data_IF_245575043611
#
_entry.id   IF_245575043611
#
_cell.length_a   1.000
_cell.length_b   1.000
_cell.length_c   1.000
_cell.angle_alpha   90.00
_cell.angle_beta   90.00
_cell.angle_gamma   90.00
#
_symmetry.space_group_name_H-M   'P 1'
#
loop_
_entity.id
_entity.type
_entity.pdbx_description
1 polymer ?
#
# COMPACT_ATOMS: atom_id res chain seq x y z
N UNK A 1 9.25 -71.73 -2.60
CA UNK A 1 9.89 -70.23 -2.76
C UNK A 1 9.38 -69.16 -3.13
N UNK A 2 8.54 -68.26 -2.29
CA UNK A 2 7.73 -67.34 -2.78
C UNK A 2 7.84 -66.35 -3.61
N UNK A 3 6.79 -66.15 -4.69
CA UNK A 3 6.47 -65.68 -5.37
C UNK A 3 5.67 -63.99 -4.71
N UNK A 4 6.91 -62.92 -4.77
CA UNK A 4 6.22 -61.31 -4.46
C UNK A 4 5.37 -60.88 -5.19
N UNK A 5 3.66 -60.91 -5.14
CA UNK A 5 3.05 -59.73 -5.72
C UNK A 5 3.23 -58.05 -5.37
N UNK A 6 3.61 -57.77 -6.64
CA UNK A 6 3.13 -55.85 -6.35
C UNK A 6 2.29 -55.67 -6.69
N UNK A 7 1.67 -55.15 -5.54
CA UNK A 7 0.27 -54.64 -5.56
C UNK A 7 0.22 -53.33 -6.17
N UNK A 8 -0.34 -53.02 -7.21
CA UNK A 8 -0.59 -51.95 -8.38
C UNK A 8 -1.24 -51.06 -7.24
N UNK A 9 -1.06 -49.96 -6.93
CA UNK A 9 -2.16 -48.93 -6.76
C UNK A 9 -2.58 -48.47 -7.74
N UNK A 10 -4.05 -48.34 -7.19
CA UNK A 10 -4.83 -47.86 -8.55
C UNK A 10 -5.17 -46.69 -8.87
N UNK A 11 -4.98 -45.60 -9.34
CA UNK A 11 -4.59 -44.03 -9.73
C UNK A 11 -6.20 -43.53 -9.03
N UNK A 12 -7.39 -44.18 -8.77
CA UNK A 12 -8.66 -43.54 -7.78
C UNK A 12 -7.72 -43.60 -6.32
N UNK A 13 -6.55 -43.96 -5.91
CA UNK A 13 -5.93 -43.88 -4.15
C UNK A 13 -4.93 -43.02 -4.49
N UNK A 14 -4.10 -42.53 -5.63
CA UNK A 14 -3.40 -40.92 -5.40
C UNK A 14 -4.36 -40.09 -5.44
N UNK A 15 -5.55 -40.17 -6.16
CA UNK A 15 -6.78 -39.02 -6.65
C UNK A 15 -7.20 -38.57 -4.62
N UNK A 16 -7.35 -39.79 -4.23
CA UNK A 16 -8.19 -40.02 -2.78
C UNK A 16 -7.31 -39.41 -2.20
N UNK A 17 -5.45 -39.32 -1.90
CA UNK A 17 -4.68 -38.70 -1.04
C UNK A 17 -4.87 -37.40 -1.63
N UNK A 18 -4.76 -37.01 -2.67
CA UNK A 18 -4.45 -35.81 -3.36
C UNK A 18 -5.23 -35.09 -2.21
N UNK A 19 -6.81 -35.19 -2.82
CA UNK A 19 -8.02 -34.71 -2.47
C UNK A 19 -8.02 -34.47 -0.81
N UNK A 20 -7.75 -35.15 -0.21
CA UNK A 20 -7.56 -35.02 1.44
C UNK A 20 -6.35 -34.19 1.94
N UNK A 21 -5.32 -34.13 1.25
CA UNK A 21 -4.04 -32.79 1.21
C UNK A 21 -4.51 -32.03 0.89
N UNK A 22 -5.47 -31.43 0.13
CA UNK A 22 -5.75 -29.97 -0.68
C UNK A 22 -7.26 -29.67 0.69
N UNK A 23 -7.58 -30.59 0.88
CA UNK A 23 -8.87 -30.06 2.06
C UNK A 23 -8.23 -29.83 3.38
N UNK A 24 -6.95 -30.33 4.18
CA UNK A 24 -6.15 -30.23 5.57
C UNK A 24 -5.55 -28.80 5.04
N UNK A 25 -5.09 -28.20 3.90
CA UNK A 25 -4.44 -27.13 3.80
C UNK A 25 -5.90 -25.86 3.57
N UNK A 26 -6.97 -26.01 3.36
CA UNK A 26 -7.90 -25.32 3.28
C UNK A 26 -8.46 -24.87 4.54
N UNK A 27 -7.97 -25.16 5.59
CA UNK A 27 -8.54 -24.87 7.11
C UNK A 27 -7.66 -24.03 7.92
N UNK A 28 -6.91 -23.26 7.57
CA UNK A 28 -6.73 -22.39 8.88
C UNK A 28 -6.21 -20.92 7.56
N UNK A 29 -6.85 -20.31 7.79
CA UNK A 29 -7.48 -18.68 8.13
C UNK A 29 -6.97 -18.16 9.72
N UNK A 30 -5.94 -18.19 10.06
CA UNK A 30 -6.01 -17.51 11.32
C UNK A 30 -5.66 -16.20 11.19
N UNK A 31 -6.84 -15.54 11.46
CA UNK A 31 -6.75 -13.97 11.54
C UNK A 31 -5.86 -13.55 13.24
N UNK A 32 -4.69 -13.31 12.47
CA UNK A 32 -4.10 -12.29 13.32
C UNK A 32 -4.43 -11.11 14.34
N UNK A 33 -5.08 -11.85 15.26
CA UNK A 33 -5.94 -10.75 16.21
C UNK A 33 -4.93 -9.87 16.70
N UNK A 34 -4.52 -8.67 16.43
CA UNK A 34 -4.21 -7.77 17.30
C UNK A 34 -4.41 -7.35 18.33
N UNK A 35 -3.37 -8.43 20.06
CA UNK A 35 -3.80 -8.16 20.58
C UNK A 35 -2.29 -7.30 21.52
N UNK A 36 -2.27 -5.82 22.45
CA UNK A 36 -1.44 -5.14 22.87
C UNK A 36 -0.81 -6.31 23.78
N UNK A 37 0.41 -6.50 24.00
CA UNK A 37 1.44 -6.99 24.77
C UNK A 37 1.93 -6.51 26.25
N UNK A 38 1.17 -7.13 27.26
CA UNK A 38 1.69 -6.77 28.69
C UNK A 38 2.89 -6.81 28.86
N UNK A 39 3.32 -5.91 29.37
CA UNK A 39 4.82 -5.35 29.80
C UNK A 39 5.43 -6.96 30.89
N UNK A 40 5.81 -7.47 30.66
CA UNK A 40 7.01 -8.54 31.31
C UNK A 40 7.95 -7.79 32.71
N UNK A 41 7.56 -8.23 33.53
CA UNK A 41 7.92 -7.80 34.82
C UNK A 41 9.52 -8.47 34.57
N UNK A 42 10.66 -7.91 34.26
CA UNK A 42 12.40 -8.79 34.44
C UNK A 42 12.34 -7.78 35.93
N UNK A 43 12.79 -8.67 37.12
CA UNK A 43 13.40 -8.63 38.20
C UNK A 43 14.72 -8.45 38.04
N UNK A 44 15.67 -7.03 37.98
CA UNK A 44 16.91 -6.91 38.36
C UNK A 44 17.27 -5.71 39.62
N UNK A 45 17.82 -6.67 40.57
CA UNK A 45 18.53 -6.43 41.94
C UNK A 45 19.59 -5.44 41.50
N UNK A 46 19.38 -3.94 41.88
CA UNK A 46 20.90 -3.11 42.58
C UNK A 46 20.88 -2.06 43.18
N UNK A 47 21.63 -1.85 43.98
CA UNK A 47 21.26 -1.39 45.33
C UNK A 47 21.81 0.10 45.06
N UNK A 48 21.34 1.44 46.47
CA UNK A 48 21.80 2.66 47.17
C UNK A 48 22.21 3.34 45.86
N UNK A 49 21.41 4.83 46.00
CA UNK A 49 21.43 5.81 46.10
C UNK A 49 22.49 6.60 47.04
N UNK A 50 23.18 7.56 46.02
CA UNK A 50 24.13 8.62 46.93
C UNK A 50 23.60 9.94 45.89
N UNK A 51 22.91 10.85 46.34
CA UNK A 51 22.24 12.28 46.14
C UNK A 51 23.84 13.26 45.61
N UNK A 52 23.83 13.63 44.94
CA UNK A 52 23.95 15.17 44.31
C UNK A 52 23.59 16.24 44.02
N UNK A 53 23.36 17.43 44.73
CA UNK A 53 22.79 18.39 44.58
C UNK A 53 22.90 19.11 42.93
N UNK A 54 22.25 20.02 42.08
CA UNK A 54 22.90 21.07 41.43
C UNK A 54 22.88 21.88 41.87
N UNK A 55 23.68 23.10 41.09
CA UNK A 55 22.88 24.63 41.16
C UNK A 55 23.25 24.98 40.03
N UNK A 56 22.20 25.52 39.63
CA UNK A 56 22.26 26.30 38.55
C UNK A 56 23.36 27.73 38.32
N UNK A 57 23.91 28.27 37.17
CA UNK A 57 24.40 28.88 36.94
C UNK A 57 24.33 29.01 35.24
N UNK A 58 23.63 30.25 35.21
CA UNK A 58 23.59 31.53 33.84
C UNK A 58 24.79 32.15 33.33
N UNK A 59 25.60 31.42 32.18
CA UNK A 59 25.69 32.68 31.08
C UNK A 59 26.11 32.08 30.26
N UNK A 60 25.94 33.12 28.95
CA UNK A 60 26.19 32.80 27.35
C UNK A 60 27.13 32.88 27.11
N UNK A 61 27.79 31.76 26.44
CA UNK A 61 28.80 32.17 25.30
C UNK A 61 28.31 31.99 23.72
N UNK A 62 28.53 32.65 23.28
CA UNK A 62 28.69 32.37 21.36
C UNK A 62 29.73 31.10 20.97
N UNK A 63 29.29 30.61 20.33
CA UNK A 63 30.46 29.99 19.04
C UNK A 63 29.55 29.46 17.87
N UNK A 64 29.62 30.39 16.96
CA UNK A 64 29.20 29.69 14.84
C UNK A 64 29.37 28.29 14.76
N UNK A 65 28.27 27.88 14.43
CA UNK A 65 27.96 27.19 13.28
C UNK A 65 26.76 26.28 13.12
N UNK A 66 25.89 26.76 11.62
CA UNK A 66 24.37 26.65 11.42
C UNK A 66 24.23 24.90 11.62
N UNK A 67 23.33 24.83 12.20
CA UNK A 67 22.25 23.56 12.38
C UNK A 67 21.35 23.86 12.21
N UNK A 68 21.08 23.39 10.15
CA UNK A 68 20.03 23.39 10.10
C UNK A 68 19.48 21.95 10.24
N UNK A 69 18.54 22.32 11.15
CA UNK A 69 16.92 21.82 11.57
C UNK A 69 16.55 21.30 10.29
N UNK A 70 16.71 19.71 10.02
CA UNK A 70 15.38 18.99 9.23
C UNK A 70 14.24 19.46 9.76
N UNK A 71 12.88 20.44 8.93
CA UNK A 71 11.77 20.57 9.39
C UNK A 71 11.39 19.00 9.32
N UNK A 72 10.61 18.81 10.12
CA UNK A 72 10.36 17.38 11.05
C UNK A 72 8.97 17.69 9.91
N UNK A 73 8.31 17.17 9.15
CA UNK A 73 7.30 16.61 8.11
C UNK A 73 6.32 15.91 9.61
N UNK A 74 4.87 15.82 10.12
CA UNK A 74 4.49 16.09 11.25
C UNK A 74 4.11 15.03 11.49
N UNK A 75 4.77 13.94 12.17
CA UNK A 75 4.56 12.77 12.47
C UNK A 75 3.75 12.99 13.59
N UNK A 76 2.54 12.48 13.41
CA UNK A 76 1.49 12.69 14.75
C UNK A 76 1.97 11.57 15.84
N UNK A 77 2.40 12.81 17.16
CA UNK A 77 2.29 12.32 18.25
C UNK A 77 0.84 11.47 19.19
N UNK A 78 0.82 10.01 19.14
CA UNK A 78 0.57 9.46 19.99
C UNK A 78 0.51 10.07 21.25
N UNK A 79 -0.94 10.83 22.15
CA UNK A 79 -1.26 11.44 22.95
C UNK A 79 -1.09 10.16 24.08
N UNK A 80 -0.90 10.07 25.32
CA UNK A 80 -0.92 8.83 26.54
C UNK A 80 -2.42 9.23 26.36
N UNK A 81 -3.18 8.39 27.25
CA UNK A 81 -4.28 8.34 27.81
C UNK A 81 -4.24 9.15 29.54
N UNK A 82 -5.51 9.44 30.11
CA UNK A 82 -5.42 10.11 31.48
C UNK A 82 -5.95 8.54 32.10
N UNK A 83 -5.40 9.00 33.39
CA UNK A 83 -5.69 7.82 34.68
C UNK A 83 -6.74 8.35 34.66
N UNK A 84 -7.92 7.34 35.06
CA UNK A 84 -9.60 7.74 35.90
C UNK A 84 -9.68 6.87 36.90
N UNK A 85 -9.94 7.35 37.73
CA UNK A 85 -10.25 6.92 39.05
C UNK A 85 -11.07 5.89 39.35
N UNK A 86 -10.71 4.93 40.41
CA UNK A 86 -11.92 3.66 40.97
C UNK A 86 -12.55 4.25 42.30
N UNK A 87 -13.74 3.99 42.28
CA UNK A 87 -15.17 4.09 43.09
C UNK A 87 -16.40 3.05 43.08
N UNK A 88 -15.74 1.59 43.84
CA UNK A 88 -16.72 0.38 44.66
C UNK A 88 -18.07 0.25 43.73
N UNK A 89 -18.46 -1.01 44.41
CA UNK A 89 -19.89 -1.61 44.44
C UNK A 89 -20.56 -1.39 45.49
N UNK A 90 -21.93 -1.71 45.33
CA UNK A 90 -21.82 -3.40 45.81
C UNK A 90 -23.61 -4.48 45.34
N UNK A 91 -23.49 -5.84 45.15
CA UNK A 91 -24.03 -6.56 45.12
C UNK A 91 -25.50 -6.80 44.82
N UNK A 92 -26.04 -7.57 44.48
CA UNK A 92 -26.21 -9.22 45.07
C UNK A 92 -27.32 -10.08 43.82
N UNK A 93 -27.78 -11.03 42.94
CA UNK A 93 -28.12 -12.06 43.49
C UNK A 93 -28.67 -13.03 42.34
N UNK A 94 -27.83 -14.38 42.11
CA UNK A 94 -29.04 -15.53 42.22
C UNK A 94 -29.10 -16.37 40.67
N UNK A 95 -28.56 -17.27 40.22
CA UNK A 95 -29.63 -18.20 39.48
C UNK A 95 -28.81 -18.94 38.28
N UNK A 96 -28.45 -19.90 38.93
CA UNK A 96 -27.67 -21.58 38.30
C UNK A 96 -28.94 -22.33 37.27
N UNK A 97 -28.59 -23.05 35.81
CA UNK A 97 -27.58 -24.15 36.26
C UNK A 97 -26.98 -24.62 34.89
N UNK A 98 -25.91 -25.17 34.21
CA UNK A 98 -25.86 -26.46 33.82
C UNK A 98 -26.69 -27.00 33.04
N UNK A 99 -26.33 -28.16 32.34
CA UNK A 99 -24.84 -28.83 31.98
C UNK A 99 -25.58 -29.32 30.59
N UNK A 100 -24.65 -29.91 29.45
CA UNK A 100 -23.66 -30.78 28.52
C UNK A 100 -25.00 -31.97 27.92
N UNK A 101 -24.73 -31.83 26.16
CA UNK A 101 -23.97 -32.76 25.47
C UNK A 101 -24.91 -33.44 25.22
N UNK A 102 -24.89 -34.67 24.03
CA UNK A 102 -24.70 -34.93 23.28
C UNK A 102 -26.13 -35.54 22.28
N UNK A 103 -26.50 -36.66 21.26
CA UNK A 103 -26.00 -36.70 20.14
C UNK A 103 -26.70 -37.65 19.11
N UNK A 104 -26.10 -37.23 17.86
CA UNK A 104 -26.48 -38.48 17.01
C UNK A 104 -27.89 -38.67 16.77
N UNK A 105 -28.15 -38.13 15.45
CA UNK A 105 -28.77 -39.04 14.19
C UNK A 105 -29.70 -39.77 14.03
N UNK A 106 -30.51 -39.75 12.55
CA UNK A 106 -31.46 -40.93 12.33
C UNK A 106 -31.99 -40.58 10.52
N UNK A 107 -31.71 -40.95 9.71
CA UNK A 107 -32.63 -41.16 8.36
C UNK A 107 -33.31 -42.25 8.41
N UNK A 108 -35.09 -42.01 7.60
CA UNK A 108 -35.11 -43.04 6.78
C UNK A 108 -35.60 -42.01 5.02
N UNK A 109 -34.89 -42.88 3.98
CA UNK A 109 -35.31 -44.00 2.89
C UNK A 109 -36.94 -43.09 2.27
N UNK A 110 -36.56 -43.37 0.95
CA UNK A 110 -36.36 -44.39 -0.18
C UNK A 110 -36.67 -44.11 -1.69
N UNK A 111 -35.72 -44.85 -2.68
CA UNK A 111 -36.87 -44.55 -4.20
C UNK A 111 -35.58 -44.73 -5.42
N UNK A 112 -34.92 -45.93 -5.67
CA UNK A 112 -34.26 -46.12 -7.31
C UNK A 112 -35.69 -46.16 -8.19
N UNK A 113 -35.20 -45.98 -9.59
CA UNK A 113 -33.89 -46.72 -10.17
C UNK A 113 -34.17 -46.19 -11.93
N UNK A 114 -32.92 -46.26 -12.51
CA UNK A 114 -32.64 -46.35 -13.69
C UNK A 114 -33.26 -46.00 -14.62
N UNK A 115 -32.78 -45.80 -16.27
CA UNK A 115 -30.91 -45.32 -16.28
C UNK A 115 -30.23 -45.02 -17.41
N UNK A 116 -29.57 -44.88 -17.85
CA UNK A 116 -28.36 -45.53 -19.05
C UNK A 116 -28.69 -44.29 -20.09
N UNK A 117 -27.47 -44.47 -21.12
CA UNK A 117 -26.27 -44.65 -21.28
C UNK A 117 -26.09 -43.26 -22.46
N UNK A 118 -24.17 -43.03 -22.57
CA UNK A 118 -23.67 -42.90 -23.56
C UNK A 118 -23.45 -41.89 -24.31
N UNK A 119 -21.78 -41.16 -23.65
CA UNK A 119 -20.91 -40.24 -24.17
C UNK A 119 -20.90 -40.27 -25.78
N UNK A 120 -20.40 -38.69 -26.26
CA UNK A 120 -19.56 -38.01 -27.32
C UNK A 120 -19.08 -37.03 -27.13
N UNK A 121 -18.19 -37.02 -27.25
CA UNK A 121 -17.04 -35.81 -27.53
C UNK A 121 -17.45 -34.54 -28.64
N UNK A 122 -16.51 -33.53 -28.33
CA UNK A 122 -15.90 -32.91 -29.47
C UNK A 122 -16.54 -31.22 -29.91
N UNK A 123 -15.57 -30.58 -29.79
CA UNK A 123 -15.22 -29.05 -30.64
C UNK A 123 -15.91 -28.06 -29.78
N UNK A 124 -15.01 -26.94 -29.93
CA UNK A 124 -15.61 -25.05 -30.61
C UNK A 124 -16.04 -24.73 -31.63
N UNK A 125 -16.59 -23.94 -31.78
CA UNK A 125 -16.40 -23.56 -33.28
C UNK A 125 -15.71 -21.91 -32.94
N UNK A 126 -15.04 -21.04 -33.52
CA UNK A 126 -14.27 -19.74 -33.87
C UNK A 126 -15.65 -19.24 -35.19
N UNK A 127 -15.23 -18.06 -34.53
CA UNK A 127 -15.67 -16.39 -35.49
C UNK A 127 -16.59 -16.69 -36.92
N UNK A 128 -16.89 -16.59 -37.30
CA UNK A 128 -17.20 -15.75 -38.41
C UNK A 128 -18.34 -14.09 -38.81
N UNK A 129 -18.21 -13.17 -39.52
CA UNK A 129 -18.29 -12.05 -39.78
C UNK A 129 -19.70 -11.17 -40.73
N UNK A 130 -20.34 -10.40 -40.11
CA UNK A 130 -20.61 -8.97 -41.23
C UNK A 130 -22.12 -9.32 -42.10
N UNK A 131 -22.91 -8.35 -41.84
CA UNK A 131 -24.35 -7.33 -42.89
C UNK A 131 -25.58 -8.24 -42.78
N UNK A 132 -26.63 -7.76 -42.60
CA UNK A 132 -26.91 -6.26 -42.36
C UNK A 132 -28.42 -6.21 -41.85
N UNK A 133 -28.94 -5.20 -41.56
CA UNK A 133 -30.04 -4.36 -41.90
C UNK A 133 -31.57 -4.79 -41.16
N UNK A 134 -32.15 -3.89 -40.11
CA UNK A 134 -33.41 -2.98 -40.57
C UNK A 134 -34.24 -3.16 -38.88
N UNK A 135 -34.04 -1.62 -38.85
CA UNK A 135 -35.38 -1.06 -38.03
C UNK A 135 -36.26 -1.90 -36.88
N UNK A 136 -36.30 -1.46 -35.37
CA UNK A 136 -36.16 -0.05 -35.05
C UNK A 136 -36.89 0.29 -33.57
N UNK A 137 -37.11 0.57 -32.36
CA UNK A 137 -35.92 1.62 -31.72
C UNK A 137 -35.94 0.98 -30.16
N UNK A 138 -35.16 0.98 -29.20
CA UNK A 138 -35.42 0.70 -27.76
C UNK A 138 -34.41 2.33 -27.16
N UNK A 139 -35.47 3.10 -26.53
CA UNK A 139 -34.32 3.84 -25.85
C UNK A 139 -32.91 3.66 -24.58
N UNK A 140 -32.51 3.98 -25.04
CA UNK A 140 -31.10 3.31 -24.18
C UNK A 140 -30.30 4.93 -24.16
N UNK A 141 -30.31 5.60 -23.31
CA UNK A 141 -29.25 7.22 -22.86
C UNK A 141 -28.20 6.57 -23.24
N UNK A 142 -27.38 6.74 -24.27
CA UNK A 142 -25.89 6.80 -24.26
C UNK A 142 -25.63 8.72 -23.97
N UNK A 143 -25.46 8.76 -22.95
CA UNK A 143 -24.45 9.76 -22.77
C UNK A 143 -23.12 10.29 -23.66
N UNK A 144 -22.81 10.88 -24.31
CA UNK A 144 -22.01 11.21 -25.37
C UNK A 144 -21.22 12.22 -24.71
N UNK A 145 -20.08 11.22 -23.85
CA UNK A 145 -18.77 12.17 -23.89
C UNK A 145 -18.53 13.60 -24.15
N UNK A 146 -19.06 14.88 -23.76
CA UNK A 146 -18.11 15.94 -23.94
C UNK A 146 -16.89 16.55 -24.40
N UNK A 147 -16.42 15.94 -26.02
CA UNK A 147 -15.07 16.02 -26.17
C UNK A 147 -14.61 17.90 -25.55
N UNK A 148 -13.80 17.80 -24.67
CA UNK A 148 -13.05 18.70 -23.75
C UNK A 148 -11.85 18.93 -23.90
N UNK A 149 -11.19 19.73 -24.53
CA UNK A 149 -9.26 19.86 -25.12
C UNK A 149 -8.24 18.95 -23.90
N UNK A 150 -8.32 17.37 -23.91
CA UNK A 150 -7.37 16.56 -23.38
C UNK A 150 -7.37 15.61 -24.11
N UNK A 151 -6.16 15.65 -24.97
CA UNK A 151 -5.76 14.86 -26.18
C UNK A 151 -5.18 13.57 -25.20
N UNK A 152 -5.40 12.96 -24.51
CA UNK A 152 -5.49 11.51 -23.67
C UNK A 152 -5.82 10.39 -24.76
N UNK A 153 -5.12 9.43 -25.33
CA UNK A 153 -5.20 8.49 -25.24
C UNK A 153 -5.48 6.99 -24.62
N UNK A 154 -4.67 7.33 -23.19
CA UNK A 154 -4.33 6.05 -22.23
C UNK A 154 -5.76 5.87 -21.83
N UNK A 155 -6.19 5.08 -21.49
CA UNK A 155 -7.01 4.04 -20.03
C UNK A 155 -7.04 5.06 -19.09
N UNK A 156 -7.98 5.77 -18.50
CA UNK A 156 -8.37 6.22 -17.57
C UNK A 156 -9.56 6.57 -16.88
N UNK A 157 -9.67 6.81 -15.49
CA UNK A 157 -10.86 6.62 -14.71
C UNK A 157 -11.29 7.33 -15.06
N UNK A 158 -13.56 7.62 -15.02
CA UNK A 158 -14.22 8.67 -14.70
C UNK A 158 -13.96 9.67 -14.62
N UNK A 159 -13.95 10.82 -15.20
CA UNK A 159 -14.48 12.36 -14.39
C UNK A 159 -15.91 12.85 -13.61
N UNK A 160 -16.66 11.40 -13.43
CA UNK A 160 -18.03 11.75 -13.08
C UNK A 160 -18.80 12.62 -13.58
N UNK A 161 -19.04 13.76 -13.09
CA UNK A 161 -19.73 14.76 -13.37
C UNK A 161 -18.81 15.80 -13.72
N UNK A 162 -18.97 16.35 -14.86
CA UNK A 162 -17.72 17.50 -15.31
C UNK A 162 -18.81 18.82 -14.83
N UNK A 163 -17.57 19.52 -14.05
CA UNK A 163 -17.93 20.48 -13.56
C UNK A 163 -17.09 21.85 -14.29
N UNK A 164 -15.84 21.64 -14.53
CA UNK A 164 -15.26 22.69 -15.84
C UNK A 164 -15.85 23.20 -17.03
N UNK A 165 -15.93 24.31 -17.35
CA UNK A 165 -16.39 24.89 -18.91
C UNK A 165 -15.74 24.59 -19.47
N UNK A 166 -16.07 24.04 -21.15
CA UNK A 166 -15.65 24.16 -21.98
C UNK A 166 -14.08 24.84 -22.61
N UNK A 167 -13.29 23.94 -23.06
CA UNK A 167 -12.05 24.36 -23.17
C UNK A 167 -10.66 24.32 -22.61
N UNK A 168 -11.55 24.10 -20.72
CA UNK A 168 -10.72 23.95 -19.67
C UNK A 168 -9.90 23.00 -19.54
N UNK A 169 -9.46 22.56 -18.67
CA UNK A 169 -8.92 21.29 -18.17
C UNK A 169 -9.96 20.99 -17.10
N UNK A 170 -10.51 19.04 -17.54
CA UNK A 170 -11.57 18.65 -17.07
C UNK A 170 -11.06 18.66 -15.58
N UNK A 171 -12.08 19.23 -15.11
CA UNK A 171 -12.46 19.05 -13.60
C UNK A 171 -13.69 18.30 -13.09
N UNK A 172 -14.12 17.18 -12.34
CA UNK A 172 -15.47 16.92 -12.02
C UNK A 172 -15.42 16.85 -10.71
N UNK A 173 -16.96 16.31 -10.31
CA UNK A 173 -17.57 16.02 -9.53
C UNK A 173 -17.82 14.52 -8.77
N UNK A 174 -17.73 13.43 -7.47
CA UNK A 174 -17.85 12.11 -8.29
C UNK A 174 -19.31 12.13 -8.27
N UNK A 175 -19.74 11.12 -8.92
CA UNK A 175 -21.33 10.34 -9.12
C UNK A 175 -21.25 9.22 -9.02
N UNK A 176 -20.83 8.91 -8.33
CA UNK A 176 -20.55 7.24 -7.87
C UNK A 176 -19.69 7.18 -7.00
N UNK A 177 -19.64 5.67 -5.91
CA UNK A 177 -18.85 5.64 -5.03
C UNK A 177 -18.74 5.94 -3.67
N UNK A 178 -18.30 7.45 -3.67
CA UNK A 178 -17.84 7.99 -2.80
C UNK A 178 -18.80 9.60 -2.60
N UNK A 179 -19.46 10.70 -1.79
CA UNK A 179 -20.70 11.84 -1.98
C UNK A 179 -18.72 13.15 -1.98
N UNK A 180 -19.33 13.80 -3.24
CA UNK A 180 -18.40 15.07 -3.01
C UNK A 180 -18.61 15.82 -1.89
N UNK A 181 -19.53 15.77 -1.11
CA UNK A 181 -19.92 16.53 0.08
C UNK A 181 -18.52 15.55 1.12
N UNK A 182 -18.49 13.64 1.02
CA UNK A 182 -17.05 13.69 1.74
C UNK A 182 -15.68 13.52 1.15
N UNK A 183 -16.11 13.87 0.13
CA UNK A 183 -14.59 14.16 -0.70
C UNK A 183 -14.25 15.80 0.02
N UNK A 184 -14.65 16.88 0.39
CA UNK A 184 -14.90 18.25 0.79
C UNK A 184 -14.78 17.80 2.28
N UNK A 185 -15.20 17.08 2.79
CA UNK A 185 -14.73 17.13 4.15
C UNK A 185 -13.48 16.51 4.34
N UNK A 186 -13.22 15.66 3.92
CA UNK A 186 -11.90 14.96 4.32
C UNK A 186 -10.80 16.20 3.66
N UNK A 187 -10.92 16.66 2.55
CA UNK A 187 -9.98 17.72 2.37
C UNK A 187 -9.99 19.01 3.22
N UNK A 188 -11.75 19.42 3.88
CA UNK A 188 -11.21 20.61 4.93
C UNK A 188 -10.83 20.18 6.16
N UNK A 189 -11.06 18.84 6.58
CA UNK A 189 -11.06 18.73 8.34
C UNK A 189 -9.31 18.01 8.12
N UNK A 190 -8.48 16.98 7.12
CA UNK A 190 -7.59 16.57 7.72
C UNK A 190 -6.37 17.63 6.41
N UNK A 191 -6.89 17.26 5.43
CA UNK A 191 -5.60 17.85 4.68
C UNK A 191 -5.33 19.32 4.15
N UNK A 192 -6.59 19.62 4.03
CA UNK A 192 -5.89 21.41 4.06
C UNK A 192 -5.30 22.17 4.90
N UNK A 193 -4.83 21.83 5.60
CA UNK A 193 -4.05 22.67 6.59
C UNK A 193 -2.22 22.08 6.10
N UNK A 194 -1.99 20.94 5.74
CA UNK A 194 -0.79 20.43 5.42
C UNK A 194 -0.32 20.44 4.54
N UNK A 195 -1.32 19.97 3.39
CA UNK A 195 -1.04 19.73 1.84
C UNK A 195 -0.57 21.09 1.24
N UNK A 196 -1.21 22.08 0.90
CA UNK A 196 -0.85 23.22 0.43
C UNK A 196 0.77 23.75 0.87
N UNK A 197 1.41 23.23 1.98
CA UNK A 197 2.67 23.80 3.00
C UNK A 197 3.87 23.05 2.14
N UNK A 198 3.70 21.88 1.83
CA UNK A 198 4.55 20.90 1.89
C UNK A 198 4.68 21.09 0.28
N UNK A 199 5.81 20.73 -0.50
CA UNK A 199 6.06 21.00 -1.53
C UNK A 199 6.90 20.58 -2.16
N UNK A 200 6.93 18.99 -1.68
CA UNK A 200 7.82 17.90 -2.42
C UNK A 200 6.97 16.32 -2.40
N UNK A 201 5.70 16.31 -2.75
CA UNK A 201 5.27 15.43 -2.53
C UNK A 201 4.98 14.81 -4.15
N UNK A 202 4.77 12.80 -3.93
CA UNK A 202 4.90 12.85 -5.51
C UNK A 202 4.25 13.58 -6.69
N UNK A 203 3.69 14.37 -6.65
CA UNK A 203 2.89 15.18 -7.80
C UNK A 203 3.84 16.13 -8.10
N UNK A 204 4.77 16.91 -6.59
CA UNK A 204 5.76 17.91 -7.26
C UNK A 204 6.81 17.25 -7.82
N UNK A 205 7.29 15.79 -7.53
CA UNK A 205 8.49 15.33 -7.70
C UNK A 205 8.18 14.51 -9.14
N UNK A 206 6.87 14.74 -9.46
CA UNK A 206 6.85 14.21 -11.04
C UNK A 206 6.34 15.30 -12.14
N UNK A 207 5.85 16.08 -11.69
CA UNK A 207 6.02 17.68 -12.23
C UNK A 207 7.70 17.94 -12.68
N UNK A 208 8.27 18.21 -11.73
CA UNK A 208 9.71 18.06 -11.50
C UNK A 208 10.56 17.31 -12.71
N UNK A 209 10.19 16.05 -12.91
CA UNK A 209 11.40 14.96 -13.52
C UNK A 209 10.42 14.56 -14.81
N UNK A 210 8.73 15.27 -14.90
CA UNK A 210 8.28 15.05 -16.47
C UNK A 210 7.92 13.65 -16.23
N UNK A 211 7.21 13.19 -15.32
CA UNK A 211 6.64 11.59 -15.10
C UNK A 211 7.44 10.77 -14.77
N UNK A 212 8.62 10.56 -14.52
CA UNK A 212 9.58 9.79 -14.20
C UNK A 212 9.85 9.59 -12.82
N UNK A 213 10.49 8.71 -11.92
CA UNK A 213 11.03 8.69 -10.77
C UNK A 213 12.08 7.67 -10.46
N UNK A 214 12.89 8.18 -10.15
CA UNK A 214 14.31 7.21 -10.03
C UNK A 214 14.20 6.79 -7.84
N UNK A 215 13.88 5.59 -7.61
CA UNK A 215 14.54 4.81 -6.77
C UNK A 215 15.55 3.84 -6.41
N UNK A 216 16.03 3.88 -5.12
CA UNK A 216 17.08 3.57 -4.44
C UNK A 216 16.56 2.28 -2.79
N UNK A 217 16.93 1.30 -3.46
CA UNK A 217 15.86 0.12 -2.59
C UNK A 217 17.27 -0.30 -1.49
N UNK A 218 16.34 0.30 -0.16
CA UNK A 218 17.10 -0.41 1.17
C UNK A 218 16.79 -1.72 1.36
N UNK A 219 17.90 -2.57 1.02
CA UNK A 219 17.09 -3.96 1.58
C UNK A 219 17.85 -4.17 3.22
N UNK A 220 16.80 -3.52 4.36
CA UNK A 220 17.23 -3.78 6.06
C UNK A 220 16.68 -5.04 5.91
N UNK A 221 16.92 -6.04 5.84
CA UNK A 221 17.24 -7.33 6.29
C UNK A 221 18.24 -8.68 6.31
N UNK A 222 18.11 -9.43 6.95
CA UNK A 222 19.74 -10.50 7.47
C UNK A 222 19.18 -11.57 5.90
N UNK A 223 18.49 -11.57 5.57
CA UNK A 223 18.11 -12.86 4.24
C UNK A 223 18.19 -12.45 2.91
N UNK A 224 18.74 -13.70 2.50
CA UNK A 224 19.48 -13.29 1.01
C UNK A 224 18.36 -13.12 0.01
N UNK A 225 19.03 -12.40 -0.42
CA UNK A 225 17.96 -11.96 -1.55
C UNK A 225 18.44 -12.50 -2.89
N UNK A 226 18.16 -12.98 -4.55
CA UNK A 226 18.05 -13.69 -5.46
C UNK A 226 17.85 -12.79 -6.15
N UNK A 227 18.66 -12.49 -7.06
CA UNK A 227 18.82 -11.24 -8.78
C UNK A 227 17.46 -11.57 -9.37
N UNK A 228 16.68 -12.44 -9.46
CA UNK A 228 15.29 -12.99 -10.32
C UNK A 228 14.38 -12.04 -9.06
N UNK A 229 14.56 -12.13 -8.00
CA UNK A 229 13.21 -11.79 -6.75
C UNK A 229 13.39 -10.13 -7.02
N UNK A 230 15.23 -9.80 -6.60
CA UNK A 230 15.02 -8.33 -7.03
C UNK A 230 14.65 -7.40 -8.32
N UNK A 231 14.87 -8.47 -9.37
CA UNK A 231 14.55 -7.44 -11.12
C UNK A 231 13.07 -7.55 -11.01
N UNK A 232 12.39 -8.12 -9.96
CA UNK A 232 10.53 -8.01 -10.02
C UNK A 232 10.37 -6.47 -9.13
N UNK A 233 11.27 -5.91 -9.05
CA UNK A 233 10.76 -4.95 -7.38
C UNK A 233 10.85 -3.58 -8.45
N UNK A 234 11.08 -3.27 -9.88
CA UNK A 234 10.98 -2.11 -10.32
C UNK A 234 9.45 -2.32 -11.12
N UNK A 235 9.06 -3.12 -11.98
CA UNK A 235 7.85 -3.57 -12.00
C UNK A 235 6.84 -3.66 -11.27
N UNK A 236 6.80 -4.21 -9.73
CA UNK A 236 6.15 -3.87 -8.87
C UNK A 236 5.65 -2.73 -9.01
N UNK A 237 6.60 -1.55 -8.66
CA UNK A 237 6.83 -0.25 -8.04
C UNK A 237 5.66 0.43 -9.56
N UNK A 238 6.04 0.04 -10.88
CA UNK A 238 5.02 0.63 -12.03
C UNK A 238 4.03 0.68 -12.00
N UNK A 239 3.69 -0.90 -11.22
CA UNK A 239 2.26 -1.34 -11.42
C UNK A 239 1.60 -0.19 -10.35
N UNK A 240 2.06 0.07 -8.94
CA UNK A 240 1.95 0.61 -8.19
C UNK A 240 1.52 2.35 -8.16
N UNK A 241 2.27 2.51 -9.15
CA UNK A 241 1.97 3.93 -9.67
C UNK A 241 1.18 4.06 -10.86
N UNK A 242 0.58 3.08 -11.53
CA UNK A 242 -0.30 2.68 -12.63
C UNK A 242 -1.50 3.21 -11.95
N UNK A 243 -1.66 2.15 -10.76
CA UNK A 243 -3.18 2.60 -10.07
C UNK A 243 -3.10 3.68 -10.23
N UNK A 244 -2.40 4.52 -9.02
CA UNK A 244 -2.70 5.92 -8.53
C UNK A 244 -2.81 6.87 -9.77
N UNK A 245 -2.25 6.20 -10.71
CA UNK A 245 -1.85 7.64 -12.12
C UNK A 245 -3.09 7.62 -12.85
N UNK A 246 -3.71 6.49 -13.24
CA UNK A 246 -4.80 6.40 -13.75
C UNK A 246 -6.05 6.99 -13.48
N UNK A 247 -6.29 7.85 -12.15
CA UNK A 247 -7.07 8.96 -12.06
C UNK A 247 -6.64 10.07 -11.97
N UNK A 248 -5.81 10.19 -12.46
CA UNK A 248 -4.88 11.56 -12.74
C UNK A 248 -4.69 12.00 -14.14
N UNK A 249 -4.54 11.12 -15.01
CA UNK A 249 -4.70 10.53 -16.86
C UNK A 249 -5.70 11.81 -16.90
N UNK A 250 -5.09 13.10 -17.64
CA UNK A 250 -6.20 14.13 -18.38
C UNK A 250 -7.25 15.08 -17.25
N UNK A 251 -7.13 14.25 -16.21
CA UNK A 251 -7.69 15.81 -15.24
C UNK A 251 -6.84 16.69 -14.67
N UNK A 252 -7.78 17.66 -14.50
CA UNK A 252 -7.02 19.36 -14.51
C UNK A 252 -5.87 19.31 -15.38
N UNK A 253 -5.99 18.44 -16.28
CA UNK A 253 -4.78 19.37 -17.54
C UNK A 253 -3.14 17.92 -17.11
N UNK A 254 -3.51 17.24 -16.31
CA UNK A 254 -2.43 16.42 -15.76
C UNK A 254 -2.06 15.82 -17.16
N UNK A 255 -0.54 15.50 -17.35
CA UNK A 255 0.49 15.74 -18.88
C UNK A 255 0.60 13.92 -18.51
N UNK A 256 0.65 13.14 -17.69
CA UNK A 256 1.64 12.15 -17.79
C UNK A 256 0.45 10.82 -18.00
N UNK A 257 0.57 9.98 -19.09
CA UNK A 257 -0.22 9.03 -19.47
C UNK A 257 0.25 7.78 -19.02
N UNK A 258 1.68 8.03 -18.37
CA UNK A 258 2.50 6.97 -17.64
C UNK A 258 3.50 7.17 -16.85
N UNK A 259 3.53 6.89 -15.73
CA UNK A 259 5.06 7.09 -14.77
C UNK A 259 5.84 5.84 -14.78
N UNK A 260 7.04 6.57 -15.13
CA UNK A 260 8.01 5.74 -15.48
C UNK A 260 8.76 5.16 -14.36
N UNK A 261 8.81 4.48 -13.43
CA UNK A 261 9.49 4.31 -12.44
C UNK A 261 11.03 3.19 -12.81
N UNK A 262 11.81 3.64 -12.53
CA UNK A 262 13.53 3.43 -12.39
C UNK A 262 14.28 2.81 -11.00
N UNK A 263 14.42 1.60 -10.95
CA UNK A 263 15.27 1.62 -9.64
C UNK A 263 16.92 1.56 -9.75
N UNK A 264 17.42 2.31 -9.04
CA UNK A 264 18.81 3.33 -9.81
C UNK A 264 20.05 2.69 -8.96
N UNK A 265 19.60 2.18 -7.04
CA UNK A 265 20.62 1.73 -6.41
C UNK A 265 19.73 0.88 -5.23
N UNK A 266 20.95 0.27 -5.21
CA UNK A 266 20.71 -0.63 -3.74
C UNK A 266 21.29 -0.95 -2.71
N UNK A 267 21.35 -0.77 -1.51
CA UNK A 267 21.74 -0.78 -0.51
C UNK A 267 21.75 -2.13 0.77
N UNK A 268 22.67 -2.83 1.13
CA UNK A 268 22.71 -3.46 2.25
C UNK A 268 23.56 -3.88 3.04
N UNK A 269 23.22 -4.60 4.66
CA UNK A 269 24.30 -4.81 5.39
C UNK A 269 25.25 -5.46 4.98
N UNK A 270 25.15 -6.17 4.06
CA UNK A 270 26.22 -7.21 3.43
C UNK A 270 26.14 -7.47 1.87
N UNK A 271 26.89 -6.90 1.47
CA UNK A 271 26.49 -7.63 0.15
C UNK A 271 27.08 -9.38 -0.68
N UNK A 272 27.10 -10.10 0.69
CA UNK A 272 26.54 -11.51 0.58
C UNK A 272 25.22 -11.45 -0.01
N UNK A 273 24.30 -11.18 0.88
CA UNK A 273 23.33 -11.04 0.98
C UNK A 273 22.38 -11.26 -0.39
N UNK A 274 23.07 -10.51 -1.49
CA UNK A 274 22.44 -10.07 -2.59
C UNK A 274 23.64 -11.76 -3.68
N UNK A 275 22.63 -12.42 -4.53
CA UNK A 275 23.25 -13.34 -5.51
C UNK A 275 24.02 -13.01 -6.27
N UNK A 276 24.05 -11.26 -6.48
CA UNK A 276 24.45 -10.75 -7.76
C UNK A 276 25.53 -9.46 -7.43
N UNK A 277 26.45 -9.38 -8.11
CA UNK A 277 27.64 -8.28 -7.95
C UNK A 277 27.49 -7.38 -8.78
N UNK A 278 27.16 -7.24 -9.89
CA UNK A 278 27.03 -6.57 -11.28
C UNK A 278 26.12 -5.42 -10.84
N UNK A 279 26.41 -4.43 -11.60
CA UNK A 279 25.24 -2.96 -11.54
C UNK A 279 23.70 -3.07 -12.60
N UNK A 280 23.50 -4.59 -13.20
CA UNK A 280 22.64 -4.40 -13.80
C UNK A 280 21.17 -4.07 -13.65
N UNK A 281 21.31 -4.57 -11.99
CA UNK A 281 19.80 -3.80 -11.10
C UNK A 281 19.75 -2.26 -10.55
N UNK A 282 21.14 -1.50 -10.77
CA UNK A 282 21.27 -0.72 -10.47
C UNK A 282 22.92 -0.86 -9.26
N UNK A 283 22.96 0.83 -8.97
CA UNK A 283 25.07 0.33 -8.43
C UNK A 283 24.60 -0.22 -7.01
N UNK A 284 25.16 -1.40 -6.01
CA UNK A 284 24.90 -1.81 -5.04
C UNK A 284 26.36 -0.46 -3.78
N UNK A 285 25.43 -0.09 -3.26
CA UNK A 285 26.09 0.47 -2.19
C UNK A 285 26.20 -0.07 -0.32
N UNK A 286 27.03 -0.27 0.35
CA UNK A 286 26.92 -0.43 1.55
C UNK A 286 27.98 0.13 2.46
N UNK A 287 28.36 0.99 1.95
CA UNK A 287 29.17 1.94 3.04
C UNK A 287 28.60 3.11 3.91
N UNK A 288 27.90 3.56 3.39
CA UNK A 288 26.70 4.78 3.99
C UNK A 288 25.65 3.95 5.03
N UNK A 289 26.04 4.71 6.61
CA UNK A 289 24.91 4.40 7.76
C UNK A 289 23.88 5.45 7.57
N UNK A 290 22.72 4.90 8.24
CA UNK A 290 21.97 6.51 9.02
C UNK A 290 22.39 6.65 10.31
N UNK A 291 21.87 7.20 10.93
CA UNK A 291 22.48 8.27 12.62
C UNK A 291 22.31 6.83 13.24
N UNK A 292 21.34 5.48 12.72
CA UNK A 292 20.99 4.00 13.38
C UNK A 292 21.85 3.14 13.11
N UNK A 293 22.82 3.52 12.37
CA UNK A 293 24.01 3.01 11.87
C UNK A 293 23.33 2.05 10.78
N UNK A 294 22.23 1.85 10.37
CA UNK A 294 21.18 0.97 9.11
C UNK A 294 21.87 1.26 8.04
N UNK A 295 22.41 0.65 6.96
CA UNK A 295 22.75 0.95 5.67
C UNK A 295 21.89 1.52 5.14
N UNK A 296 22.47 3.02 4.20
CA UNK A 296 21.50 3.80 3.60
C UNK A 296 21.91 3.75 2.55
N UNK A 297 21.09 4.26 1.04
CA UNK A 297 21.71 4.49 -0.03
C UNK A 297 22.14 6.16 0.03
N UNK A 298 23.19 6.71 -0.92
CA UNK A 298 24.20 7.71 -0.72
C UNK A 298 22.85 9.07 -0.39
N UNK A 299 23.63 9.70 0.51
CA UNK A 299 22.55 11.28 0.72
C UNK A 299 22.91 12.35 -0.54
N UNK A 300 24.16 11.99 -1.05
CA UNK A 300 24.89 12.78 -2.09
C UNK A 300 23.76 12.42 -3.66
N UNK A 301 22.90 11.48 -3.19
CA UNK A 301 21.80 11.15 -4.56
C UNK A 301 20.58 11.56 -4.51
N UNK A 302 20.91 11.72 -3.29
CA UNK A 302 19.08 11.45 -2.45
C UNK A 302 18.61 13.07 -2.48
N UNK A 303 17.61 13.00 -3.92
CA UNK A 303 16.62 14.87 -4.34
C UNK A 303 15.89 14.92 -3.31
N UNK A 304 15.50 14.27 -2.60
CA UNK A 304 14.54 14.37 -1.31
C UNK A 304 14.82 14.98 -0.50
N UNK A 305 16.64 15.19 0.05
CA UNK A 305 16.94 16.00 1.31
C UNK A 305 16.46 17.58 0.77
N UNK A 306 16.65 17.94 -0.36
CA UNK A 306 16.35 19.57 -0.83
C UNK A 306 15.78 19.91 -1.31
N UNK A 307 14.47 18.75 -1.36
CA UNK A 307 13.39 19.13 -2.42
C UNK A 307 13.96 18.33 -3.94
N UNK A 308 12.84 17.69 -4.89
CA UNK A 308 13.31 17.30 -6.00
C UNK A 308 13.38 18.52 -7.11
N UNK A 309 12.38 19.86 -7.03
CA UNK A 309 12.65 20.98 -7.77
C UNK A 309 14.43 21.63 -7.53
N UNK A 310 15.03 21.80 -6.58
CA UNK A 310 15.89 22.03 -5.56
C UNK A 310 17.14 21.54 -5.26
N UNK A 311 16.87 20.32 -5.34
CA UNK A 311 18.39 18.97 -5.15
C UNK A 311 19.53 19.36 -5.90
N UNK A 312 20.66 19.55 -5.00
CA UNK A 312 21.73 19.35 -5.70
C UNK A 312 22.60 18.08 -5.29
N UNK A 313 22.32 17.30 -6.49
CA UNK A 313 23.53 15.94 -6.85
C UNK A 313 24.70 16.22 -7.01
N UNK A 314 25.47 16.79 -7.16
CA UNK A 314 26.41 17.12 -8.25
C UNK A 314 27.36 16.36 -7.54
N UNK A 315 27.78 16.10 -6.33
CA UNK A 315 28.73 15.52 -5.46
C UNK A 315 28.25 13.53 -5.51
N UNK A 316 27.03 13.05 -6.41
CA UNK A 316 26.36 12.39 -6.32
C UNK A 316 27.53 11.07 -7.28
N UNK A 317 28.00 9.69 -6.71
CA UNK A 317 28.79 9.28 -7.67
C UNK A 317 28.11 8.30 -8.12
N UNK A 318 26.64 7.84 -8.17
CA UNK A 318 25.91 7.24 -9.15
C UNK A 318 25.11 7.78 -9.78
N UNK A 319 23.59 7.46 -9.94
CA UNK A 319 22.94 8.27 -10.30
C UNK A 319 21.16 8.72 -9.30
N UNK A 320 21.33 9.66 -9.38
CA UNK A 320 20.69 10.41 -8.45
C UNK A 320 18.78 9.89 -8.35
N UNK A 321 18.02 9.42 -7.53
CA UNK A 321 17.19 9.13 -7.17
C UNK A 321 16.22 10.07 -6.19
N UNK A 322 14.75 9.66 -6.76
CA UNK A 322 13.37 10.43 -5.91
C UNK A 322 13.30 9.89 -4.50
N UNK A 323 13.08 8.71 -4.90
CA UNK A 323 12.49 7.75 -3.35
C UNK A 323 13.27 6.73 -2.98
N UNK A 324 13.01 6.48 -2.01
CA UNK A 324 13.72 4.98 -1.34
C UNK A 324 12.42 3.65 -0.93
N UNK A 325 12.68 2.58 -1.31
CA UNK A 325 11.96 1.35 -0.63
C UNK A 325 12.47 0.77 -0.07
N UNK A 326 12.45 0.45 1.23
CA UNK A 326 12.87 -0.23 2.12
C UNK A 326 11.63 -1.86 2.92
N UNK A 327 12.72 -2.37 1.86
CA UNK A 327 11.84 -3.59 2.31
C UNK A 327 12.65 -4.28 3.78
N UNK A 328 11.75 -4.12 5.32
CA UNK A 328 12.55 -4.48 6.30
C UNK A 328 12.04 -5.54 6.95
N UNK A 329 12.79 -6.49 7.57
CA UNK A 329 12.63 -7.90 8.65
C UNK A 329 12.25 -7.55 9.53
N UNK A 330 10.56 -7.75 9.63
CA UNK A 330 9.88 -7.81 10.54
C UNK A 330 9.52 -6.27 11.08
N UNK A 331 9.24 -5.72 10.00
CA UNK A 331 8.36 -4.62 10.63
C UNK A 331 7.44 -4.49 10.28
N UNK A 332 5.87 -5.82 10.05
CA UNK A 332 4.80 -6.20 10.71
C UNK A 332 4.19 -5.20 9.81
N UNK A 333 4.29 -3.82 9.32
CA UNK A 333 3.44 -2.91 8.38
C UNK A 333 3.83 -2.71 7.46
N UNK A 334 3.62 -0.80 7.55
CA UNK A 334 3.99 -0.29 6.62
C UNK A 334 4.30 1.28 7.43
N UNK A 335 5.16 2.41 6.63
CA UNK A 335 5.08 3.26 6.82
C UNK A 335 6.07 4.32 5.57
N UNK A 336 5.61 5.49 5.03
CA UNK A 336 5.82 6.01 3.62
C UNK A 336 5.25 7.20 3.49
N UNK A 337 5.78 7.76 2.16
CA UNK A 337 5.43 9.44 2.84
C UNK A 337 5.81 9.82 0.76
N UNK A 338 6.03 11.31 0.94
CA UNK A 338 7.07 11.55 -0.42
C UNK A 338 8.18 11.47 0.08
N UNK A 339 8.91 10.48 0.54
CA UNK A 339 10.32 10.39 0.43
C UNK A 339 10.65 8.69 -0.05
N UNK A 340 9.50 7.82 0.07
CA UNK A 340 9.78 6.49 -0.35
C UNK A 340 8.55 5.85 0.73
N UNK A 341 8.60 4.41 0.59
CA UNK A 341 8.14 3.04 1.24
C UNK A 341 9.19 2.65 2.50
N UNK A 342 8.81 2.62 3.54
CA UNK A 342 9.13 1.30 4.70
C UNK A 342 8.19 -0.02 4.78
N UNK A 343 8.05 -1.05 4.48
CA UNK A 343 7.52 -1.92 4.03
C UNK A 343 7.97 -3.16 4.84
N UNK A 344 7.43 -4.17 5.42
CA UNK A 344 7.85 -5.72 5.51
C UNK A 344 7.94 -6.49 4.58
N UNK A 345 9.20 -6.53 4.60
CA UNK A 345 9.76 -7.39 3.75
C UNK A 345 9.04 -9.08 2.84
N UNK A 346 8.88 -9.63 4.42
CA UNK A 346 8.26 -10.79 4.32
C UNK A 346 6.94 -10.62 3.33
N UNK A 347 6.07 -9.94 3.86
CA UNK A 347 4.55 -9.53 3.45
C UNK A 347 4.75 -8.98 2.00
N UNK A 348 5.83 -8.33 1.65
CA UNK A 348 6.04 -7.71 0.05
C UNK A 348 6.65 -8.46 -0.77
N UNK A 349 7.78 -9.21 -0.35
CA UNK A 349 7.89 -10.47 -0.95
C UNK A 349 6.98 -11.38 -1.49
N UNK A 350 6.04 -11.84 -0.55
CA UNK A 350 4.59 -12.55 -0.79
C UNK A 350 3.97 -12.19 -1.42
N UNK A 351 4.10 -10.97 -1.96
CA UNK A 351 2.98 -10.37 -2.59
C UNK A 351 3.32 -9.60 -4.27
N UNK A 352 4.48 -9.44 -4.22
CA UNK A 352 4.93 -9.11 -5.47
C UNK A 352 4.85 -9.59 -6.46
N UNK A 353 3.88 -10.36 -6.89
CA UNK A 353 3.49 -10.59 -8.36
C UNK A 353 2.52 -10.01 -8.69
N UNK A 354 1.95 -9.95 -7.67
CA UNK A 354 0.03 -9.25 -7.73
C UNK A 354 -0.05 -7.90 -8.26
N UNK A 355 -0.92 -7.87 -9.04
CA UNK A 355 -1.54 -5.88 -9.49
C UNK A 355 -0.83 -4.95 -8.32
N UNK A 356 -1.22 -4.73 -7.02
CA UNK A 356 -1.30 -4.16 -6.23
C UNK A 356 -1.08 -4.55 -4.92
N UNK A 357 0.27 -4.00 -4.54
CA UNK A 357 0.76 -4.62 -2.67
C UNK A 357 -0.28 -3.86 -2.17
N UNK A 358 -0.90 -4.14 -1.23
CA UNK A 358 -1.73 -3.76 -0.38
C UNK A 358 -1.08 -2.49 1.08
N UNK A 359 0.08 -2.68 1.02
CA UNK A 359 1.12 -1.95 2.06
C UNK A 359 1.88 -0.98 1.39
N UNK A 360 2.18 -1.44 -0.05
CA UNK A 360 3.00 -0.39 -1.00
C UNK A 360 2.19 0.55 -1.10
N UNK A 361 1.42 -0.02 -1.85
CA UNK A 361 0.53 0.83 -2.87
C UNK A 361 -0.80 2.20 -1.60
N UNK A 362 -0.62 1.59 -0.19
CA UNK A 362 -1.23 2.30 0.59
C UNK A 362 -0.20 3.66 0.99
N UNK A 363 1.03 3.24 1.27
CA UNK A 363 1.94 4.03 1.40
C UNK A 363 2.36 5.13 0.56
N UNK A 364 2.28 3.99 -1.00
CA UNK A 364 2.37 5.72 -1.79
C UNK A 364 1.06 6.72 -2.14
N UNK A 365 0.04 6.26 -1.08
CA UNK A 365 -1.00 7.31 -1.13
C UNK A 365 -0.85 8.33 0.01
N UNK A 366 0.20 8.02 0.78
CA UNK A 366 0.81 9.33 1.55
C UNK A 366 2.07 10.10 1.02
N UNK A 367 2.27 9.46 -0.31
CA UNK A 367 3.46 10.16 -0.69
C UNK A 367 2.97 11.17 -1.18
N UNK A 368 1.43 10.93 -1.56
CA UNK A 368 0.44 11.85 -2.50
C UNK A 368 -0.23 13.12 -1.55
N UNK A 369 -0.07 12.69 -0.21
CA UNK A 369 -0.73 13.54 0.87
C UNK A 369 -1.81 13.29 1.05
N UNK A 370 -2.43 12.03 0.92
CA UNK A 370 -3.42 11.56 1.94
C UNK A 370 -2.79 10.93 2.90
N UNK A 371 -4.65 11.24 4.01
CA UNK A 371 -4.12 10.78 5.28
C UNK A 371 -4.30 9.39 5.87
N UNK A 372 -4.87 8.86 6.72
CA UNK A 372 -4.96 7.27 7.34
C UNK A 372 -6.60 7.51 7.63
N UNK A 373 -7.37 6.75 7.82
CA UNK A 373 -8.95 6.72 8.32
C UNK A 373 -8.98 5.71 9.69
N UNK A 374 -8.20 5.45 9.97
CA UNK A 374 -8.24 3.89 11.62
C UNK A 374 -9.32 4.80 12.05
N UNK A 375 -9.71 5.58 12.66
CA UNK A 375 -10.54 5.56 14.02
C UNK A 375 -12.04 6.23 12.82
N UNK A 376 -13.42 6.38 13.73
CA UNK A 376 -14.41 6.86 13.23
C UNK A 376 -14.09 8.45 13.04
N UNK A 377 -14.01 9.29 13.79
CA UNK A 377 -13.38 10.49 13.84
C UNK A 377 -12.24 10.36 12.49
N UNK A 378 -11.93 9.98 11.89
CA UNK A 378 -11.03 9.85 10.73
C UNK A 378 -11.83 10.43 9.69
N UNK A 379 -13.19 9.78 9.76
CA UNK A 379 -14.12 9.73 8.46
C UNK A 379 -15.38 11.13 8.89
N UNK A 380 -15.89 11.45 7.58
CA UNK A 380 -16.63 12.11 7.42
C UNK A 380 -18.09 11.53 7.92
N UNK A 381 -18.08 10.46 8.01
CA UNK A 381 -19.86 9.18 8.27
C UNK A 381 -19.39 8.05 8.54
N UNK A 382 -19.93 7.14 9.06
CA UNK A 382 -20.06 5.72 9.24
C UNK A 382 -20.34 5.12 7.99
N UNK A 383 -20.84 5.85 6.89
CA UNK A 383 -21.36 5.07 5.21
C UNK A 383 -19.73 5.19 4.58
N UNK A 384 -18.58 6.48 4.72
CA UNK A 384 -17.51 6.10 4.22
C UNK A 384 -16.98 5.17 3.53
N UNK A 385 -16.56 5.24 2.41
CA UNK A 385 -16.43 3.68 1.57
C UNK A 385 -15.27 3.31 1.63
N UNK A 386 -15.47 1.66 1.12
CA UNK A 386 -14.32 1.04 1.05
C UNK A 386 -12.78 1.58 0.52
N UNK A 387 -11.77 2.19 1.05
CA UNK A 387 -10.73 2.78 0.68
C UNK A 387 -9.28 2.14 0.98
N UNK A 388 -8.20 2.06 0.22
CA UNK A 388 -7.00 1.27 0.51
C UNK A 388 -6.03 2.81 2.16
N UNK A 389 -6.55 3.84 1.75
CA UNK A 389 -6.06 4.24 3.10
C UNK A 389 -6.82 4.20 4.48
N UNK A 390 -8.01 3.38 4.12
CA UNK A 390 -8.66 2.49 5.66
C UNK A 390 -8.32 1.43 5.89
N UNK A 391 -6.82 1.15 6.48
CA UNK A 391 -6.26 0.20 6.49
C UNK A 391 -7.15 -1.34 6.56
N UNK A 392 -6.92 -2.59 6.06
CA UNK A 392 -7.09 -3.58 6.09
C UNK A 392 -9.06 -3.24 4.82
N UNK A 393 -9.14 -2.46 4.49
CA UNK A 393 -10.58 -2.35 4.20
C UNK A 393 -10.85 -2.64 2.65
N UNK A 394 -9.65 -2.40 1.90
CA UNK A 394 -9.73 -2.33 0.22
C UNK A 394 -7.80 -3.30 0.12
N UNK A 395 -7.94 -4.21 -0.62
CA UNK A 395 -6.69 -4.78 -1.10
C UNK A 395 -6.02 -3.96 -2.37
N UNK A 396 -6.69 -2.85 -2.87
CA UNK A 396 -6.42 -2.33 -4.17
C UNK A 396 -6.55 -0.74 -3.70
N UNK A 397 -6.40 0.43 -4.77
CA UNK A 397 -6.90 1.78 -4.98
C UNK A 397 -8.43 1.99 -5.45
N UNK A 398 -8.91 2.38 -4.59
CA UNK A 398 -10.27 2.47 -4.86
C UNK A 398 -10.65 3.89 -5.46
N UNK A 399 -12.04 4.04 -6.05
CA UNK A 399 -12.53 5.17 -6.58
C UNK A 399 -12.62 6.17 -5.47
N UNK A 400 -12.68 5.90 -4.16
CA UNK A 400 -13.03 6.96 -2.81
C UNK A 400 -11.39 7.80 -2.63
N UNK A 401 -10.18 7.01 -3.39
CA UNK A 401 -8.67 7.24 -2.97
C UNK A 401 -8.52 7.93 -3.94
N UNK A 402 -9.11 7.73 -5.26
CA UNK A 402 -8.88 8.51 -6.69
C UNK A 402 -9.59 9.57 -6.80
N UNK A 403 -10.47 9.70 -6.28
CA UNK A 403 -11.32 11.33 -5.80
C UNK A 403 -11.06 12.04 -4.62
N UNK A 404 -10.13 11.64 -3.36
CA UNK A 404 -9.49 11.96 -2.77
C UNK A 404 -7.79 12.27 -3.52
N UNK A 405 -7.30 11.88 -4.53
CA UNK A 405 -6.27 12.20 -4.90
C UNK A 405 -6.36 13.38 -5.74
N UNK A 406 -7.50 13.50 -6.52
CA UNK A 406 -8.00 14.65 -7.40
C UNK A 406 -8.24 15.71 -6.60
N UNK A 407 -8.70 15.37 -5.27
CA UNK A 407 -9.02 17.09 -4.51
C UNK A 407 -7.32 17.32 -4.16
N UNK A 408 -6.60 16.61 -3.55
CA UNK A 408 -4.94 17.31 -3.78
C UNK A 408 -4.98 17.72 -4.91
N UNK A 409 -4.98 17.09 -5.34
CA UNK A 409 -4.32 17.84 -7.83
C UNK A 409 -4.99 19.51 -7.34
N UNK A 410 -6.26 19.68 -7.33
CA UNK A 410 -7.21 20.80 -7.55
C UNK A 410 -6.30 21.80 -6.86
N UNK A 411 -6.44 21.41 -5.41
CA UNK A 411 -5.52 22.17 -4.92
C UNK A 411 -4.16 22.87 -4.51
N UNK A 412 -3.01 21.97 -5.54
CA UNK A 412 -1.98 22.37 -5.49
C UNK A 412 -1.12 22.49 -7.23
N UNK A 413 -2.54 22.42 -7.82
CA UNK A 413 -2.13 22.75 -9.43
C UNK A 413 -1.53 24.03 -9.88
N UNK A 414 -1.82 24.70 -8.88
CA UNK A 414 -1.53 26.54 -9.05
C UNK A 414 -0.09 26.45 -9.24
N UNK A 415 0.99 25.51 -8.49
CA UNK A 415 2.22 24.95 -8.64
C UNK A 415 2.33 25.06 -9.73
N UNK A 416 2.06 24.31 -10.64
CA UNK A 416 2.38 23.35 -11.88
C UNK A 416 2.12 24.26 -13.15
N UNK A 417 2.71 24.36 -13.94
CA UNK A 417 2.64 24.73 -15.53
C UNK A 417 2.71 23.82 -16.45
N UNK A 418 1.71 23.43 -16.94
CA UNK A 418 1.41 22.15 -18.35
C UNK A 418 1.85 22.97 -19.67
#
# INVERSE_FOLDING_TARGET
MVIRRASRISTRQLVVAAVITLAACSSSTLAAKCYPKTPSTATTTAPDVVGFDYPDTDTSTVTDSPNQQTTDAPTQVTTDAPETPEVTTPAQITGSLESSNTGTGSLPTQGSTEGSSETTTGSLPTQTSSEGSNDAPTQGSSAETPSTSGNSTGEHATFGDVTSGSGKCVVGSPNAYIKKADVDWVWTQRMSKYVPQFKNYIFDQLVTNKGKLSYCVRWDSTDKLSKTVASKFEAMLNRQFKAWNEWLIGYECWPFETIDVKIVGWVTRDVSLFDWTDDSLGTIYSTEKDAGGVPQCPETCYKHKDFAASANTSSCKGEPFDMSLWPTLGQGGGAGGDWGQRVDAASMLATLDQEQLIIVAHEIGHGFGLPDFYETTDQPNENFPVCIMKAGSSPTVTPGDGWMLRRVLENIKSRYKF
#
